data_IF_272738249579
#
_entry.id   IF_272738249579
#
_cell.length_a   1.000
_cell.length_b   1.000
_cell.length_c   1.000
_cell.angle_alpha   90.00
_cell.angle_beta   90.00
_cell.angle_gamma   90.00
#
_symmetry.space_group_name_H-M   'P 1'
#
loop_
_entity.id
_entity.type
_entity.pdbx_description
1 polymer ?
#
# COMPACT_ATOMS: atom_id res chain seq x y z
N UNK A 1 -25.06 -6.29 3.51
CA UNK A 1 -23.96 -7.40 3.38
C UNK A 1 -22.94 -7.13 2.76
N UNK A 2 -22.50 -6.02 2.35
CA UNK A 2 -20.92 -5.92 2.25
C UNK A 2 -19.98 -5.70 3.38
N UNK A 3 -20.80 -4.66 4.58
CA UNK A 3 -20.62 -4.03 5.30
C UNK A 3 -19.66 -4.97 6.46
N UNK A 4 -20.51 -5.70 7.08
CA UNK A 4 -20.10 -6.34 7.93
C UNK A 4 -18.55 -7.62 7.83
N UNK A 5 -18.06 -8.30 6.57
CA UNK A 5 -17.01 -9.07 6.06
C UNK A 5 -15.90 -7.53 6.25
N UNK A 6 -16.17 -6.36 5.44
CA UNK A 6 -14.93 -5.58 5.93
C UNK A 6 -14.74 -4.81 7.37
N UNK A 7 -15.73 -5.04 8.14
CA UNK A 7 -15.52 -4.47 9.70
C UNK A 7 -14.25 -6.15 10.33
N UNK A 8 -14.44 -7.50 9.88
CA UNK A 8 -14.12 -8.63 10.97
C UNK A 8 -12.61 -8.25 10.24
N UNK A 9 -12.36 -8.32 8.90
CA UNK A 9 -11.01 -8.27 8.53
C UNK A 9 -10.30 -7.22 9.33
N UNK A 10 -10.66 -5.64 8.84
CA UNK A 10 -10.20 -4.80 9.69
C UNK A 10 -9.66 -4.95 11.35
N UNK A 11 -10.67 -5.58 12.32
CA UNK A 11 -10.62 -6.10 13.52
C UNK A 11 -9.23 -7.18 13.52
N UNK A 12 -9.30 -7.98 13.01
CA UNK A 12 -8.25 -9.35 12.82
C UNK A 12 -6.77 -8.18 12.00
N UNK A 13 -6.71 -7.16 11.09
CA UNK A 13 -5.80 -6.63 11.18
C UNK A 13 -5.31 -5.74 12.02
N UNK A 14 -5.91 -5.37 12.54
CA UNK A 14 -5.68 -4.11 13.85
C UNK A 14 -4.74 -5.73 15.33
N UNK A 15 -5.36 -6.46 15.18
CA UNK A 15 -4.66 -7.25 16.42
C UNK A 15 -3.28 -7.79 15.83
N UNK A 16 -3.16 -8.07 14.27
CA UNK A 16 -2.05 -8.76 13.76
C UNK A 16 -1.29 -7.36 13.44
N UNK A 17 -1.29 -5.96 13.25
CA UNK A 17 -0.71 -4.78 13.75
C UNK A 17 -0.09 -4.83 15.27
N UNK A 18 -0.79 -4.82 16.06
CA UNK A 18 -0.61 -4.88 17.41
C UNK A 18 0.44 -6.24 17.75
N UNK A 19 0.20 -7.07 17.68
CA UNK A 19 1.40 -8.26 17.59
C UNK A 19 2.56 -7.95 16.84
N UNK A 20 2.66 -7.56 15.86
CA UNK A 20 3.75 -6.98 15.29
C UNK A 20 4.55 -5.76 15.70
N UNK A 21 4.72 -5.09 16.75
CA UNK A 21 5.08 -4.01 17.11
C UNK A 21 6.34 -3.69 16.33
N UNK A 22 7.51 -4.64 16.53
CA UNK A 22 8.43 -4.42 16.05
C UNK A 22 8.87 -4.49 14.39
N UNK A 23 7.90 -4.54 13.66
CA UNK A 23 7.94 -4.96 11.90
C UNK A 23 8.27 -3.22 11.67
N UNK A 24 9.47 -3.50 10.66
CA UNK A 24 9.45 -2.21 10.01
C UNK A 24 8.84 -2.17 8.79
N UNK A 25 7.54 -1.50 8.73
CA UNK A 25 6.38 -1.60 7.78
C UNK A 25 6.67 -0.85 6.39
N UNK A 26 7.97 -0.13 6.14
CA UNK A 26 8.62 0.61 5.34
C UNK A 26 9.21 -0.69 4.31
N UNK A 27 10.13 -1.60 4.97
CA UNK A 27 10.90 -2.20 4.38
C UNK A 27 11.01 -3.33 4.17
N UNK A 28 9.95 -4.20 4.97
CA UNK A 28 9.67 -5.50 4.93
C UNK A 28 8.93 -5.88 3.57
N UNK A 29 9.51 -7.09 3.00
CA UNK A 29 8.95 -7.73 1.77
C UNK A 29 7.71 -8.95 2.17
N UNK A 30 6.67 -8.52 1.43
CA UNK A 30 5.69 -9.40 2.27
C UNK A 30 5.28 -10.20 0.96
N UNK A 31 6.11 -10.08 -0.02
CA UNK A 31 5.94 -11.25 -1.07
C UNK A 31 7.50 -12.27 -1.21
N UNK A 32 7.80 -12.16 0.07
CA UNK A 32 8.85 -13.32 0.65
C UNK A 32 8.33 -14.03 1.56
N UNK A 33 8.45 -15.36 1.30
CA UNK A 33 7.74 -16.67 2.34
C UNK A 33 8.94 -16.27 3.88
N UNK A 34 10.17 -15.94 3.47
CA UNK A 34 10.61 -16.00 4.63
C UNK A 34 11.08 -15.54 5.59
N UNK A 35 10.34 -13.59 5.00
CA UNK A 35 10.01 -12.64 6.04
C UNK A 35 8.17 -12.68 6.57
N UNK A 36 8.02 -13.51 5.66
CA UNK A 36 6.65 -13.66 6.03
C UNK A 36 5.81 -14.82 7.34
N UNK A 37 7.23 -15.86 6.87
CA UNK A 37 6.81 -16.93 8.25
C UNK A 37 7.31 -16.36 9.88
N UNK A 38 7.79 -15.41 9.61
CA UNK A 38 8.61 -14.82 10.69
C UNK A 38 7.61 -14.18 11.77
N UNK A 39 6.42 -13.38 10.91
CA UNK A 39 5.58 -12.68 11.45
C UNK A 39 4.64 -13.47 12.25
N UNK A 40 4.23 -12.59 13.36
CA UNK A 40 3.30 -13.51 14.47
C UNK A 40 2.03 -13.29 14.30
N UNK A 41 1.39 -14.19 13.51
CA UNK A 41 0.02 -14.76 12.84
C UNK A 41 -1.23 -14.28 14.56
N UNK A 42 -0.65 -14.31 15.53
CA UNK A 42 -1.34 -14.68 16.90
C UNK A 42 -2.77 -15.98 16.30
N UNK A 43 -2.45 -16.51 15.92
CA UNK A 43 -3.81 -17.84 15.28
C UNK A 43 -4.60 -17.00 14.06
N UNK A 44 -4.18 -15.95 13.61
CA UNK A 44 -5.19 -15.74 12.50
C UNK A 44 -4.54 -17.03 11.56
N UNK A 45 -5.23 -16.84 10.03
CA UNK A 45 -4.82 -17.35 9.37
C UNK A 45 -4.32 -16.65 8.01
N UNK A 46 -3.19 -16.66 7.93
CA UNK A 46 -2.56 -15.98 7.12
C UNK A 46 -2.88 -15.54 5.47
N UNK A 47 -3.83 -16.98 5.29
CA UNK A 47 -4.14 -16.34 3.49
C UNK A 47 -5.62 -16.01 3.34
N UNK A 48 -5.87 -15.61 4.17
CA UNK A 48 -7.16 -14.81 5.08
C UNK A 48 -6.86 -13.61 5.00
N UNK A 49 -5.85 -12.88 5.29
CA UNK A 49 -5.58 -11.60 5.87
C UNK A 49 -4.35 -11.24 5.44
N UNK A 50 -3.68 -11.63 4.45
CA UNK A 50 -2.49 -11.33 3.97
C UNK A 50 -2.56 -10.02 3.06
N UNK A 51 -3.83 -10.19 1.95
CA UNK A 51 -4.52 -9.08 1.16
C UNK A 51 -4.37 -7.95 1.96
N UNK A 52 -4.91 -7.81 3.00
CA UNK A 52 -5.40 -6.87 3.99
C UNK A 52 -3.76 -6.03 4.73
N UNK A 53 -2.93 -7.22 4.95
CA UNK A 53 -1.95 -6.50 5.45
C UNK A 53 -0.78 -6.22 4.05
N UNK A 54 -0.60 -6.54 2.95
CA UNK A 54 -0.08 -6.16 1.69
C UNK A 54 -0.78 -4.53 1.48
N UNK A 55 -1.92 -3.98 1.68
CA UNK A 55 -2.82 -3.14 1.71
C UNK A 55 -2.50 -2.21 2.47
N UNK A 56 -2.57 -2.29 3.89
CA UNK A 56 -2.36 -1.70 5.45
C UNK A 56 -0.47 -1.17 4.84
N UNK A 57 0.44 -2.05 4.36
CA UNK A 57 1.29 -1.83 4.12
C UNK A 57 1.53 -0.74 3.16
N UNK A 58 1.01 -0.68 1.44
CA UNK A 58 1.15 0.12 0.90
C UNK A 58 0.34 1.75 1.50
N UNK A 59 -0.62 1.83 1.95
CA UNK A 59 -0.67 3.10 2.96
C UNK A 59 0.09 3.64 3.35
N UNK A 60 0.31 2.84 4.86
CA UNK A 60 1.89 3.27 5.33
C UNK A 60 2.64 3.71 4.33
N UNK A 61 3.09 3.31 3.31
CA UNK A 61 4.41 3.88 2.80
C UNK A 61 3.80 5.21 2.08
N UNK A 62 2.51 5.66 2.27
CA UNK A 62 1.71 6.19 1.27
C UNK A 62 1.77 7.65 2.78
N UNK A 63 1.51 6.98 3.73
CA UNK A 63 0.64 7.89 4.96
C UNK A 63 1.73 8.98 5.97
N UNK A 64 3.12 7.83 5.80
CA UNK A 64 3.90 7.62 6.92
C UNK A 64 3.82 7.09 7.73
N UNK A 65 4.32 7.07 8.89
CA UNK A 65 4.77 6.62 10.16
C UNK A 65 3.24 7.60 11.75
N UNK A 66 3.16 6.82 12.57
CA UNK A 66 2.35 7.13 13.65
C UNK A 66 1.35 7.37 12.50
N UNK A 67 0.17 6.76 11.65
CA UNK A 67 -0.87 7.04 11.02
C UNK A 67 -1.53 5.87 11.34
N UNK A 68 -1.33 4.81 11.84
CA UNK A 68 -2.07 3.50 11.62
C UNK A 68 -3.76 3.48 11.54
N UNK A 69 -3.84 4.49 12.68
CA UNK A 69 -5.69 4.80 12.45
C UNK A 69 -5.99 5.69 11.59
N UNK A 70 -5.48 6.36 10.57
CA UNK A 70 -5.70 7.18 9.76
C UNK A 70 -5.87 5.69 8.00
N UNK A 71 -4.56 4.92 8.59
CA UNK A 71 -4.75 3.50 7.43
C UNK A 71 -5.87 2.59 7.47
N UNK A 72 -6.06 2.29 8.91
CA UNK A 72 -7.44 1.80 8.93
C UNK A 72 -8.67 2.31 8.74
N UNK A 73 -9.03 3.49 9.12
CA UNK A 73 -10.21 4.49 8.32
C UNK A 73 -9.52 4.24 6.56
N UNK A 74 -9.32 4.55 5.61
CA UNK A 74 -8.54 4.62 4.50
C UNK A 74 -9.39 2.91 4.43
N UNK A 75 -8.74 2.24 4.84
CA UNK A 75 -8.91 0.65 4.39
C UNK A 75 -10.24 0.12 4.70
N UNK A 76 -11.08 0.81 5.69
CA UNK A 76 -12.51 0.56 5.73
C UNK A 76 -13.46 1.50 4.94
N UNK A 77 -12.71 2.03 4.15
CA UNK A 77 -13.58 3.59 3.07
C UNK A 77 -13.04 2.63 1.63
N UNK A 78 -12.55 1.49 1.74
CA UNK A 78 -11.91 0.63 0.58
C UNK A 78 -10.74 1.49 -0.13
N UNK A 79 -9.91 1.91 0.37
CA UNK A 79 -8.82 2.83 -0.17
C UNK A 79 -7.77 1.97 0.31
N UNK A 80 -7.28 1.04 -0.58
CA UNK A 80 -5.87 0.34 -0.32
C UNK A 80 -5.00 0.81 -1.34
N UNK A 81 -4.41 1.76 -2.20
CA UNK A 81 -3.33 1.62 -2.30
C UNK A 81 -3.45 3.18 -3.33
N UNK A 82 -2.02 3.88 -3.19
CA UNK A 82 -1.79 4.99 -3.82
C UNK A 82 -2.09 5.31 -5.45
N UNK A 83 -1.91 3.40 -6.18
CA UNK A 83 -2.37 3.91 -7.14
C UNK A 83 -4.00 3.99 -8.06
N UNK A 84 -4.94 3.27 -6.77
CA UNK A 84 -6.41 3.53 -6.71
C UNK A 84 -6.75 5.23 -6.83
N UNK A 85 -6.23 5.51 -5.33
CA UNK A 85 -5.97 6.92 -4.92
C UNK A 85 -5.90 8.23 -6.52
N UNK A 86 -4.60 7.86 -7.22
CA UNK A 86 -4.10 8.19 -8.35
C UNK A 86 -4.77 8.28 -9.31
N UNK A 87 -5.62 7.06 -9.35
CA UNK A 87 -6.41 6.82 -10.68
C UNK A 87 -8.05 7.87 -10.72
N UNK A 88 -8.30 8.11 -9.73
CA UNK A 88 -9.69 9.07 -9.24
C UNK A 88 -9.22 10.45 -9.78
N UNK A 89 -10.00 11.27 -10.12
CA UNK A 89 -10.10 12.97 -10.51
C UNK A 89 -10.42 13.13 -9.10
N UNK A 90 -8.87 14.62 -9.05
CA UNK A 90 -8.76 14.93 -7.27
C UNK A 90 -9.85 15.44 -6.92
N UNK A 91 -11.37 16.19 -7.47
CA UNK A 91 -12.22 16.78 -7.09
C UNK A 91 -13.57 15.55 -6.30
N UNK A 92 -13.23 14.16 -7.09
CA UNK A 92 -13.62 13.04 -6.81
C UNK A 92 -13.11 12.55 -5.48
N UNK A 93 -11.46 12.73 -5.30
CA UNK A 93 -11.19 12.14 -4.28
C UNK A 93 -11.01 13.17 -2.88
N UNK A 94 -11.10 14.85 -3.41
CA UNK A 94 -11.51 15.62 -2.18
C UNK A 94 -12.74 15.37 -1.58
N UNK A 95 -14.05 15.50 -2.84
CA UNK A 95 -14.96 15.59 -1.96
C UNK A 95 -15.97 14.32 -1.18
N UNK A 96 -14.91 12.90 -1.45
CA UNK A 96 -15.66 11.77 -0.85
C UNK A 96 -14.33 11.10 0.13
N UNK A 97 -13.51 11.59 0.24
CA UNK A 97 -12.15 11.18 1.68
C UNK A 97 -11.41 12.46 2.29
N UNK A 98 -12.03 13.84 1.89
CA UNK A 98 -11.81 14.91 2.93
C UNK A 98 -11.74 14.37 4.16
N UNK A 99 -13.09 13.97 4.94
CA UNK A 99 -13.48 13.73 5.60
C UNK A 99 -12.77 13.01 7.05
N UNK A 100 -11.89 11.74 6.28
CA UNK A 100 -11.02 10.61 6.86
C UNK A 100 -9.39 11.81 6.88
N UNK A 101 -9.27 12.83 6.70
CA UNK A 101 -7.89 13.69 7.21
C UNK A 101 -8.07 14.54 7.95
N UNK A 102 -9.29 14.62 8.20
CA UNK A 102 -10.20 15.85 9.15
C UNK A 102 -8.92 16.33 10.30
N UNK A 103 -8.20 15.25 11.04
CA UNK A 103 -7.15 15.20 12.35
C UNK A 103 -6.34 15.83 11.57
N UNK A 104 -5.79 15.86 10.28
CA UNK A 104 -4.44 15.80 10.20
C UNK A 104 -4.41 17.42 10.02
N UNK A 105 -2.85 17.53 9.69
CA UNK A 105 -2.95 19.41 9.11
C UNK A 105 -3.47 19.65 7.57
N UNK A 106 -3.40 21.14 7.48
CA UNK A 106 -4.10 21.62 6.37
C UNK A 106 -3.46 21.28 5.60
N UNK A 107 -3.95 20.90 4.33
CA UNK A 107 -3.21 20.32 3.11
C UNK A 107 -3.39 19.11 3.37
N UNK A 108 -2.53 17.97 3.98
CA UNK A 108 -2.86 16.94 4.10
C UNK A 108 -3.01 16.33 2.77
N UNK A 109 -4.20 16.17 2.91
CA UNK A 109 -4.98 15.10 1.99
C UNK A 109 -4.52 15.43 0.15
N UNK A 110 -4.12 17.12 0.07
CA UNK A 110 -3.36 17.07 -1.11
C UNK A 110 -2.11 16.59 -1.34
N UNK A 111 -1.03 16.39 -0.33
CA UNK A 111 0.14 16.00 -0.26
C UNK A 111 -0.30 14.59 -0.18
N UNK A 112 -1.14 13.90 0.03
CA UNK A 112 -1.53 12.51 -0.15
C UNK A 112 -1.86 12.14 -1.58
N UNK A 113 -2.76 13.10 -2.48
CA UNK A 113 -3.05 13.13 -3.54
C UNK A 113 -1.81 13.34 -4.83
N UNK A 114 -0.72 14.15 -4.12
CA UNK A 114 0.41 14.75 -4.97
C UNK A 114 1.32 13.19 -5.20
N UNK A 115 1.59 13.01 -3.75
CA UNK A 115 2.19 11.88 -3.38
C UNK A 115 1.75 10.37 -4.38
N UNK A 116 0.29 10.19 -3.94
CA UNK A 116 0.06 9.29 -4.69
C UNK A 116 -0.09 8.88 -6.23
N UNK A 117 -0.18 9.93 -6.83
CA UNK A 117 0.38 10.85 -8.08
C UNK A 117 2.14 10.23 -8.62
N UNK A 118 3.09 10.66 -7.86
CA UNK A 118 4.15 10.80 -7.60
C UNK A 118 4.85 9.35 -7.87
N UNK A 119 3.69 8.47 -6.89
CA UNK A 119 4.29 6.99 -6.96
C UNK A 119 3.37 5.97 -8.00
N UNK A 120 2.79 6.22 -8.67
CA UNK A 120 2.46 5.65 -9.85
C UNK A 120 3.06 6.07 -11.12
N UNK A 121 3.53 7.48 -11.25
CA UNK A 121 4.70 7.52 -11.90
C UNK A 121 6.03 6.45 -11.73
N UNK A 122 6.32 6.68 -11.15
CA UNK A 122 7.34 6.20 -10.55
C UNK A 122 7.61 4.26 -11.00
N UNK A 123 6.33 3.71 -10.51
CA UNK A 123 5.84 2.16 -10.93
C UNK A 123 5.66 2.55 -12.68
N UNK A 124 5.12 3.30 -12.98
CA UNK A 124 5.26 3.31 -14.35
C UNK A 124 6.07 3.30 -15.16
N UNK A 125 7.09 4.32 -14.83
CA UNK A 125 8.64 4.55 -15.37
C UNK A 125 9.62 2.88 -15.12
N UNK A 126 9.43 2.62 -14.01
CA UNK A 126 10.22 1.38 -14.09
C UNK A 126 9.25 0.36 -14.59
N UNK A 127 8.65 -0.03 -14.55
CA UNK A 127 7.74 -1.02 -15.24
C UNK A 127 8.02 -0.90 -17.37
N UNK A 128 8.11 0.66 -17.63
CA UNK A 128 8.57 0.55 -19.03
C UNK A 128 10.03 0.58 -19.32
N UNK A 129 11.01 0.79 -18.62
CA UNK A 129 12.17 0.30 -17.81
C UNK A 129 12.27 -0.86 -18.24
N UNK A 130 11.67 -2.15 -17.31
CA UNK A 130 11.90 -3.20 -17.82
C UNK A 130 11.45 -3.72 -19.03
N UNK A 131 10.64 -3.41 -19.33
CA UNK A 131 10.09 -3.68 -20.38
C UNK A 131 11.31 -3.43 -21.40
N UNK A 132 11.68 -2.26 -21.88
CA UNK A 132 12.60 -1.67 -23.00
C UNK A 132 13.92 -2.73 -22.37
N UNK A 133 14.23 -2.81 -21.34
CA UNK A 133 15.36 -3.83 -21.00
C UNK A 133 15.77 -5.38 -21.27
N UNK A 134 14.21 -5.61 -21.64
CA UNK A 134 13.72 -6.79 -21.77
C UNK A 134 13.41 -7.33 -23.38
N UNK A 135 13.47 -6.35 -24.00
CA UNK A 135 13.62 -6.62 -25.27
C UNK A 135 14.93 -6.89 -26.29
N UNK A 136 14.41 -8.09 -27.21
CA UNK A 136 15.50 -8.66 -27.78
C UNK A 136 16.97 -7.65 -28.03
N UNK A 137 16.94 -6.04 -28.44
CA UNK A 137 17.81 -5.43 -28.91
C UNK A 137 18.97 -5.11 -28.02
N UNK A 138 18.38 -5.34 -26.65
CA UNK A 138 18.86 -4.42 -25.61
C UNK A 138 19.40 -5.70 -24.85
N UNK A 139 19.74 -7.04 -25.29
CA UNK A 139 20.32 -7.88 -25.03
C UNK A 139 21.54 -8.17 -25.84
N UNK A 140 21.18 -8.13 -26.96
CA UNK A 140 22.51 -7.92 -28.12
C UNK A 140 23.70 -7.53 -27.55
N UNK A 141 23.55 -5.95 -27.17
CA UNK A 141 24.98 -5.07 -26.72
C UNK A 141 25.67 -5.93 -25.41
N UNK A 142 25.15 -6.46 -24.49
CA UNK A 142 25.42 -7.14 -23.43
C UNK A 142 26.10 -8.36 -23.60
N UNK A 143 25.90 -9.39 -25.00
CA UNK A 143 27.15 -10.35 -25.24
C UNK A 143 27.92 -9.94 -26.37
N UNK A 144 28.00 -8.66 -26.56
CA UNK A 144 28.67 -7.99 -27.68
C UNK A 144 30.50 -7.42 -26.27
N UNK A 145 30.29 -7.23 -24.97
CA UNK A 145 30.95 -6.51 -24.18
C UNK A 145 31.61 -8.14 -23.21
N UNK A 146 31.39 -8.96 -23.52
CA UNK A 146 31.75 -10.23 -22.25
C UNK A 146 32.87 -10.89 -23.32
#
# INVERSE_FOLDING_TARGET
MKSENISVYIDALRVFIAANPEVKWQGINLNSPSQVDVLNWGGLVEDSLIKEVKAYQRLFRLVGENKSELIFSMLENNLHSAIQIAAMPKQHFFTEYSTLFFEQEKGFVEKIFKKAKAIRSQILLSYMQRIQTSEPHSNTMKSLQA
#
